data_IF_915046282201
#
_entry.id   IF_915046282201
#
_cell.length_a   1.000
_cell.length_b   1.000
_cell.length_c   1.000
_cell.angle_alpha   90.00
_cell.angle_beta   90.00
_cell.angle_gamma   90.00
#
_symmetry.space_group_name_H-M   'P 1'
#
loop_
_entity.id
_entity.type
_entity.pdbx_description
1 polymer ?
#
# COMPACT_ATOMS: atom_id res chain seq x y z
N UNK A 1 -2.06 -10.09 2.96
CA UNK A 1 -2.39 -12.25 2.50
C UNK A 1 -2.51 -11.78 0.85
N UNK A 2 -3.02 -11.30 0.15
CA UNK A 2 -2.99 -11.17 -1.31
C UNK A 2 -1.89 -10.73 -2.02
N UNK A 3 -1.57 -9.76 -1.11
CA UNK A 3 -0.32 -8.55 -2.07
C UNK A 3 0.89 -9.94 -1.38
N UNK A 4 1.29 -10.32 -0.43
CA UNK A 4 2.11 -11.40 -0.24
C UNK A 4 2.11 -12.25 -1.08
N UNK A 5 1.34 -12.80 -1.62
CA UNK A 5 0.95 -13.97 -2.49
C UNK A 5 1.69 -13.63 -3.60
N UNK A 6 1.08 -12.38 -3.91
CA UNK A 6 1.50 -11.76 -5.23
C UNK A 6 2.92 -11.60 -5.49
N UNK A 7 3.71 -11.05 -4.59
CA UNK A 7 4.98 -10.57 -4.57
C UNK A 7 5.62 -11.77 -4.35
N UNK A 8 5.75 -12.56 -3.60
CA UNK A 8 6.69 -13.88 -2.88
C UNK A 8 6.00 -15.21 -3.02
N UNK A 9 5.11 -15.47 -3.96
CA UNK A 9 4.48 -16.48 -4.47
C UNK A 9 4.13 -17.26 -2.96
N UNK A 10 3.48 -16.59 -1.99
CA UNK A 10 3.27 -17.51 -0.92
C UNK A 10 4.19 -17.98 0.06
N UNK A 11 5.51 -17.30 -0.12
CA UNK A 11 6.91 -17.50 0.41
C UNK A 11 6.34 -16.61 1.57
N UNK A 12 6.97 -17.36 3.18
CA UNK A 12 6.80 -16.92 4.48
C UNK A 12 7.85 -15.70 4.39
N UNK A 13 7.27 -14.63 3.75
CA UNK A 13 7.95 -12.95 4.74
C UNK A 13 7.25 -12.69 5.96
N UNK A 14 7.28 -12.39 7.11
CA UNK A 14 6.82 -12.23 8.16
C UNK A 14 6.94 -10.66 8.27
N UNK A 15 7.66 -9.55 7.92
CA UNK A 15 8.19 -8.50 7.80
C UNK A 15 6.88 -7.47 7.54
N UNK A 16 6.11 -6.74 8.13
CA UNK A 16 5.08 -5.84 8.18
C UNK A 16 5.41 -4.67 8.00
N UNK A 17 5.19 -3.89 6.71
CA UNK A 17 5.22 -2.02 6.99
C UNK A 17 3.81 -1.70 7.30
N UNK A 18 4.03 -0.95 7.97
CA UNK A 18 2.51 -0.62 8.88
C UNK A 18 2.84 1.40 8.64
N UNK A 19 1.80 1.98 7.57
CA UNK A 19 1.45 2.99 6.90
C UNK A 19 0.78 3.97 7.80
N UNK A 20 1.33 4.84 8.64
CA UNK A 20 0.28 5.72 9.39
C UNK A 20 0.01 6.71 8.51
N UNK A 21 -1.63 7.08 8.66
CA UNK A 21 -2.12 8.26 7.90
C UNK A 21 -2.79 9.31 8.42
N UNK A 22 -1.54 9.99 7.90
CA UNK A 22 -2.33 11.37 8.29
C UNK A 22 -3.12 12.34 7.28
N UNK A 23 -3.67 13.80 7.18
CA UNK A 23 -3.69 14.38 6.59
C UNK A 23 -3.12 14.44 4.87
N UNK A 24 -1.75 14.51 5.46
CA UNK A 24 -1.05 14.37 4.33
C UNK A 24 -0.11 13.82 3.36
N UNK A 25 0.03 12.43 4.22
CA UNK A 25 0.25 11.44 4.11
C UNK A 25 0.42 11.22 2.69
N UNK A 26 -0.70 11.09 1.95
CA UNK A 26 -0.44 10.94 0.36
C UNK A 26 0.03 11.23 -0.30
N UNK A 27 0.75 12.64 -0.14
CA UNK A 27 1.14 13.41 -1.05
C UNK A 27 2.80 13.28 -0.84
N UNK A 28 3.13 12.76 0.26
CA UNK A 28 4.84 12.96 0.82
C UNK A 28 5.35 11.70 0.03
N UNK A 29 6.56 12.25 -0.76
CA UNK A 29 7.05 11.56 -1.61
C UNK A 29 7.92 10.39 -0.73
N UNK A 30 8.44 10.42 -0.13
CA UNK A 30 9.09 9.65 0.82
C UNK A 30 8.15 8.82 1.67
N UNK A 31 6.79 8.71 1.51
CA UNK A 31 5.49 7.65 1.85
C UNK A 31 5.66 6.89 0.78
N UNK A 32 5.43 7.08 -0.12
CA UNK A 32 5.48 6.64 -1.93
C UNK A 32 6.37 5.88 -1.75
N UNK A 33 7.52 6.40 -1.68
CA UNK A 33 9.09 5.25 -1.50
C UNK A 33 8.86 4.39 -0.91
N UNK A 34 8.58 4.74 0.12
CA UNK A 34 8.84 3.34 1.31
C UNK A 34 7.54 2.20 0.95
N UNK A 35 6.40 2.83 0.73
CA UNK A 35 5.31 1.74 0.20
C UNK A 35 5.78 0.98 -0.75
N UNK A 36 6.31 1.35 -2.04
CA UNK A 36 6.62 0.55 -3.35
C UNK A 36 8.32 0.09 -3.11
N UNK A 37 8.99 0.11 -2.03
CA UNK A 37 9.64 -0.55 -1.61
C UNK A 37 9.71 -1.80 -0.64
N UNK A 38 8.62 -1.62 0.20
CA UNK A 38 8.12 -2.83 0.63
C UNK A 38 7.46 -3.78 -0.05
N UNK A 39 6.63 -3.22 -1.27
CA UNK A 39 6.01 -4.26 -1.83
C UNK A 39 7.25 -4.97 -3.02
N UNK A 40 8.39 -4.19 -3.22
CA UNK A 40 9.23 -5.01 -3.74
C UNK A 40 10.28 -6.00 -2.96
N UNK A 41 10.45 -5.39 -1.75
CA UNK A 41 10.72 -6.67 -1.13
C UNK A 41 10.62 -7.37 -0.47
N UNK A 42 8.89 -7.91 -0.82
CA UNK A 42 8.02 -8.75 -0.66
C UNK A 42 7.53 -8.48 0.70
N UNK A 43 7.37 -7.34 1.45
CA UNK A 43 7.07 -7.02 2.89
C UNK A 43 5.35 -6.86 2.63
N UNK A 44 4.56 -7.33 3.64
CA UNK A 44 3.40 -7.38 3.79
C UNK A 44 3.10 -5.78 4.14
N UNK A 45 2.32 -5.41 3.18
CA UNK A 45 1.30 -3.16 3.93
C UNK A 45 0.39 -3.16 4.16
N UNK A 46 0.28 -2.55 5.21
CA UNK A 46 -0.80 -1.96 5.83
C UNK A 46 -1.18 -0.47 5.95
N UNK A 47 -2.51 0.00 6.16
CA UNK A 47 -2.68 1.69 6.16
C UNK A 47 -3.20 1.61 7.35
N UNK A 48 -3.16 2.44 8.66
CA UNK A 48 -3.92 3.00 9.18
C UNK A 48 -3.89 4.20 9.56
N UNK A 49 -5.37 4.75 9.67
CA UNK A 49 -5.69 6.33 9.41
C UNK A 49 -5.42 6.11 11.01
N UNK A 50 -4.80 7.89 11.35
CA UNK A 50 -4.57 8.19 13.14
C UNK A 50 -4.85 9.43 13.06
N UNK A 51 -5.65 10.29 11.78
CA UNK A 51 -6.96 11.67 12.16
C UNK A 51 -7.47 11.25 13.33
N UNK A 52 -7.98 10.26 13.91
CA UNK A 52 -9.36 10.10 14.99
C UNK A 52 -8.47 10.30 16.28
N UNK A 53 -7.11 10.03 16.54
CA UNK A 53 -6.27 10.28 17.66
C UNK A 53 -6.55 11.37 18.46
N UNK A 54 -6.57 11.73 19.38
CA UNK A 54 -6.28 13.12 19.75
C UNK A 54 -4.77 13.36 20.14
N UNK A 55 -4.76 14.67 19.79
CA UNK A 55 -3.56 15.32 19.97
C UNK A 55 -3.48 15.78 21.71
N UNK A 56 -2.06 16.53 22.01
CA UNK A 56 -2.54 17.56 23.53
C UNK A 56 -3.39 18.40 23.34
N UNK A 57 -4.09 19.20 22.78
CA UNK A 57 -5.25 19.89 22.87
C UNK A 57 -6.47 19.05 23.04
N UNK A 58 -6.16 17.81 22.93
CA UNK A 58 -7.48 16.99 23.15
C UNK A 58 -8.54 17.04 21.61
N UNK A 59 -7.50 17.66 20.65
CA UNK A 59 -8.44 17.56 19.35
C UNK A 59 -8.03 16.87 18.29
N UNK A 60 -8.69 16.25 17.58
CA UNK A 60 -8.41 15.42 16.33
C UNK A 60 -7.87 16.20 15.18
N UNK A 61 -7.89 15.68 13.86
CA UNK A 61 -7.19 15.93 12.80
C UNK A 61 -8.41 15.82 11.63
N UNK A 62 -8.64 16.14 10.39
CA UNK A 62 -9.00 15.93 9.21
C UNK A 62 -8.58 14.43 8.93
N UNK A 63 -9.58 13.73 8.25
CA UNK A 63 -8.97 12.17 7.49
C UNK A 63 -8.31 12.84 6.30
N UNK A 64 -7.06 12.26 5.75
CA UNK A 64 -6.58 12.35 4.80
C UNK A 64 -7.11 11.60 3.93
N UNK A 65 -6.68 11.45 2.67
CA UNK A 65 -7.06 10.03 1.39
C UNK A 65 -5.74 9.05 1.40
N UNK A 66 -6.76 8.06 1.64
CA UNK A 66 -5.42 6.67 1.28
C UNK A 66 -4.43 6.93 0.36
N UNK A 67 -3.11 6.65 0.94
CA UNK A 67 -2.05 6.70 0.15
C UNK A 67 -2.12 5.47 -1.44
N UNK A 68 -2.89 4.96 -0.66
CA UNK A 68 -3.05 3.03 -1.57
C UNK A 68 -3.73 3.76 -3.06
N UNK A 69 -4.74 4.34 -2.54
CA UNK A 69 -5.00 5.06 -3.59
C UNK A 69 -4.68 5.98 -5.25
N UNK A 70 -3.59 6.53 -4.64
CA UNK A 70 -2.79 6.98 -5.59
C UNK A 70 -1.28 5.88 -6.10
N UNK A 71 -1.44 4.89 -5.86
CA UNK A 71 -0.32 4.13 -6.09
C UNK A 71 -0.75 3.22 -6.97
N UNK A 72 -0.12 2.64 -7.88
CA UNK A 72 -0.23 1.11 -8.24
C UNK A 72 0.32 0.32 -8.90
N UNK A 73 0.21 -1.08 -9.75
CA UNK A 73 1.20 -1.12 -10.06
C UNK A 73 0.34 -2.10 -11.28
N UNK A 74 1.48 -2.30 -12.46
CA UNK A 74 1.42 -1.82 -13.93
C UNK A 74 1.56 -3.62 -13.97
N UNK A 75 0.96 -4.85 -14.55
CA UNK A 75 1.33 -5.96 -14.49
C UNK A 75 1.64 -6.00 -16.18
N UNK A 76 2.60 -6.86 -16.53
CA UNK A 76 3.46 -7.38 -17.61
C UNK A 76 2.60 -7.87 -18.18
N UNK A 77 1.89 -8.31 -19.36
CA UNK A 77 1.54 -8.73 -20.24
C UNK A 77 1.73 -10.27 -20.21
N UNK A 78 2.60 -11.22 -20.04
CA UNK A 78 3.12 -12.44 -19.54
C UNK A 78 2.68 -12.54 -17.64
N UNK A 79 2.49 -11.21 -16.69
CA UNK A 79 2.56 -11.27 -15.50
C UNK A 79 3.42 -11.27 -14.51
N UNK A 80 4.52 -11.34 -15.49
CA UNK A 80 5.88 -11.92 -14.11
C UNK A 80 6.63 -10.86 -13.98
N UNK A 81 6.18 -9.41 -14.09
CA UNK A 81 7.03 -8.07 -13.87
C UNK A 81 5.71 -7.15 -13.75
N UNK A 82 6.21 -6.55 -12.65
CA UNK A 82 5.80 -5.36 -11.54
C UNK A 82 5.84 -3.95 -12.10
N UNK A 83 5.49 -3.05 -12.52
CA UNK A 83 5.82 -1.79 -13.22
C UNK A 83 5.13 -0.58 -11.87
N UNK A 84 6.13 -0.13 -10.50
CA UNK A 84 4.76 0.73 -9.96
C UNK A 84 4.71 1.77 -11.22
N UNK A 85 3.55 2.19 -10.24
CA UNK A 85 2.99 3.44 -11.11
C UNK A 85 2.43 4.51 -9.98
N UNK A 86 1.91 5.73 -10.39
CA UNK A 86 1.38 6.60 -9.40
C UNK A 86 0.30 7.65 -10.21
N UNK A 87 -0.82 8.16 -9.50
CA UNK A 87 -1.82 9.10 -10.20
C UNK A 87 -1.18 10.15 -9.93
N UNK A 88 -2.01 10.78 -11.45
CA UNK A 88 -0.99 12.32 -11.25
C UNK A 88 -2.04 13.48 -11.14
N UNK A 89 -3.08 12.46 -10.57
CA UNK A 89 -4.37 13.85 -10.40
C UNK A 89 -5.21 13.49 -11.96
N UNK A 90 -4.93 12.95 -13.11
CA UNK A 90 -5.75 12.82 -14.33
C UNK A 90 -5.07 11.86 -14.78
N UNK A 91 -4.37 11.36 -14.56
CA UNK A 91 -4.20 10.21 -15.33
C UNK A 91 -2.81 9.06 -14.26
N UNK A 92 -2.52 7.97 -15.20
CA UNK A 92 -1.87 6.75 -14.67
C UNK A 92 -0.33 7.24 -14.87
N UNK A 93 0.85 7.38 -14.33
CA UNK A 93 1.83 7.52 -14.61
C UNK A 93 3.10 6.45 -14.16
N UNK A 94 4.17 6.03 -15.01
CA UNK A 94 4.98 5.40 -14.18
C UNK A 94 5.80 6.19 -12.92
N UNK A 95 6.49 5.19 -11.77
CA UNK A 95 6.61 6.13 -10.80
C UNK A 95 8.55 5.85 -10.84
N UNK A 96 9.18 6.97 -11.03
CA UNK A 96 10.50 7.11 -11.67
C UNK A 96 11.31 6.86 -10.74
N UNK A 97 10.64 6.86 -8.98
CA UNK A 97 12.09 6.65 -8.35
C UNK A 97 12.65 4.98 -8.03
N UNK A 98 11.58 4.15 -8.92
CA UNK A 98 11.65 2.38 -8.26
C UNK A 98 11.34 2.20 -9.39
N UNK A 99 12.44 1.30 -10.32
CA UNK A 99 12.03 0.27 -11.18
C UNK A 99 11.19 -0.64 -11.22
N UNK A 100 10.70 -1.14 -12.18
CA UNK A 100 10.06 -2.65 -12.65
C UNK A 100 10.87 -3.62 -11.57
N UNK A 101 10.45 -4.83 -11.21
CA UNK A 101 10.76 -5.26 -10.58
C UNK A 101 10.08 -6.95 -11.16
N UNK A 102 10.31 -8.23 -10.84
CA UNK A 102 9.99 -9.47 -10.80
C UNK A 102 8.77 -10.01 -10.02
N UNK A 103 7.53 -10.27 -10.38
CA UNK A 103 7.16 -10.63 -9.49
C UNK A 103 6.28 -12.29 -9.62
N UNK A 104 5.65 -12.83 -8.52
CA UNK A 104 5.25 -14.13 -9.16
C UNK A 104 3.98 -14.20 -10.48
N UNK A 105 4.30 -15.13 -11.17
CA UNK A 105 3.45 -14.86 -12.43
C UNK A 105 1.73 -14.35 -11.99
N UNK A 106 1.28 -13.74 -12.29
CA UNK A 106 -0.44 -13.22 -12.31
C UNK A 106 -1.11 -13.90 -12.84
N UNK A 107 -2.50 -14.31 -12.82
CA UNK A 107 -3.08 -14.80 -13.57
C UNK A 107 -3.72 -14.09 -14.98
N UNK A 108 -4.02 -14.72 -15.97
CA UNK A 108 -4.43 -13.77 -16.97
C UNK A 108 -5.42 -12.71 -17.01
N UNK A 109 -6.64 -12.91 -16.06
CA UNK A 109 -7.44 -11.44 -15.55
C UNK A 109 -6.67 -10.52 -15.29
N UNK A 110 -5.20 -10.31 -14.75
CA UNK A 110 -4.39 -9.27 -13.89
C UNK A 110 -3.65 -9.10 -15.01
N UNK A 111 -3.15 -9.67 -16.12
CA UNK A 111 -1.80 -9.43 -16.77
C UNK A 111 -2.47 -8.17 -17.89
N UNK A 112 -1.52 -7.41 -18.28
CA UNK A 112 -1.48 -6.05 -18.55
C UNK A 112 -2.36 -5.13 -18.12
N UNK A 113 -2.74 -4.94 -16.65
CA UNK A 113 -3.56 -4.38 -16.05
C UNK A 113 -2.75 -3.57 -15.38
N UNK A 114 -3.01 -1.64 -14.92
CA UNK A 114 -2.56 -1.49 -13.42
C UNK A 114 -3.57 -1.86 -12.69
N UNK A 115 -2.94 -2.38 -11.45
CA UNK A 115 -3.67 -2.70 -10.39
C UNK A 115 -3.59 -1.65 -8.93
N UNK A 116 -4.64 -0.44 -8.88
CA UNK A 116 -4.41 0.35 -7.87
C UNK A 116 -4.16 -0.41 -6.00
N UNK A 117 -3.51 0.13 -5.54
CA UNK A 117 -3.22 -0.73 -4.38
C UNK A 117 -4.11 -0.71 -3.33
N UNK A 118 -5.03 0.12 -3.06
CA UNK A 118 -5.84 0.47 -2.09
C UNK A 118 -6.69 -1.17 -2.90
N UNK A 119 -6.98 -1.44 -3.59
CA UNK A 119 -7.72 -3.02 -4.39
C UNK A 119 -7.32 -4.35 -3.14
N UNK A 120 -6.07 -4.08 -2.77
CA UNK A 120 -5.08 -5.34 -2.38
C UNK A 120 -4.59 -4.66 -0.98
N UNK A 121 -4.38 -3.64 -0.29
CA UNK A 121 -3.43 -2.92 0.52
C UNK A 121 -4.81 -2.87 1.10
N UNK A 122 -4.83 -3.55 2.99
CA UNK A 122 -5.62 -3.26 3.57
C UNK A 122 -5.42 -2.00 4.46
N UNK A 123 -6.67 -1.48 4.76
CA UNK A 123 -6.60 0.16 5.28
C UNK A 123 -7.63 -0.27 6.50
N UNK A 124 -6.87 0.51 8.26
CA UNK A 124 -7.62 0.73 8.86
C UNK A 124 -7.71 2.28 9.78
N UNK A 125 -8.61 2.04 10.60
CA UNK A 125 -9.11 3.33 10.99
C UNK A 125 -8.67 2.93 12.42
N UNK A 126 -7.59 3.75 13.36
CA UNK A 126 -6.83 3.36 14.61
C UNK A 126 -8.61 3.17 15.55
N UNK A 127 -8.59 4.59 15.49
CA UNK A 127 -10.35 4.51 16.21
C UNK A 127 -11.46 3.55 16.30
N UNK A 128 -11.78 4.04 15.20
CA UNK A 128 -12.95 3.41 14.55
C UNK A 128 -12.89 1.47 14.38
N UNK A 129 -11.78 1.37 14.45
CA UNK A 129 -11.52 0.10 13.82
C UNK A 129 -11.11 -0.64 15.38
N UNK A 130 -10.44 -0.21 16.18
CA UNK A 130 -10.32 -0.54 17.70
C UNK A 130 -9.10 -0.92 17.58
N UNK A 131 -7.86 0.11 17.35
CA UNK A 131 -6.47 -0.68 16.77
C UNK A 131 -5.84 -0.93 18.38
N UNK A 132 -6.12 -0.28 19.33
CA UNK A 132 -5.63 -0.88 20.45
C UNK A 132 -5.41 -2.28 20.45
N UNK A 133 -6.75 -3.03 20.35
CA UNK A 133 -6.49 -4.14 20.90
C UNK A 133 -6.36 -5.45 19.34
N UNK A 134 -7.22 -4.30 18.41
CA UNK A 134 -6.91 -5.18 17.38
C UNK A 134 -5.54 -5.01 16.22
N UNK A 135 -4.67 -4.48 16.43
CA UNK A 135 -3.70 -4.32 15.90
C UNK A 135 -3.16 -5.45 15.77
N UNK A 136 -2.36 -6.21 16.25
CA UNK A 136 -2.29 -7.43 16.63
C UNK A 136 -2.63 -8.46 15.58
N UNK A 137 -3.45 -8.67 15.40
CA UNK A 137 -4.21 -9.22 14.33
C UNK A 137 -3.92 -8.81 12.74
N UNK A 138 -4.23 -7.09 13.12
CA UNK A 138 -3.63 -7.08 11.59
C UNK A 138 -2.42 -7.19 10.96
N UNK A 139 -1.03 -6.97 11.72
CA UNK A 139 -0.04 -7.53 11.33
C UNK A 139 0.26 -8.99 11.43
N UNK A 140 -0.17 -9.93 12.39
CA UNK A 140 -0.37 -11.30 12.19
C UNK A 140 -1.04 -11.80 10.90
#
# INVERSE_FOLDING_TARGET
IALKRLINGGLNNTSVTTVLIGSETYSRRWVRYEIMKSIERGNSVIGVHINGIRDRSSQTKTQGPNPFDHLGLQISADGTVGTPTVWSGTQWVYYQDIEKFAIQQQPIDRRGKNLQLSTWLPTYDWVANDGFNNFGSWVG
#
